data_IF_909695419791
#
_entry.id   IF_909695419791
#
_cell.length_a   1.000
_cell.length_b   1.000
_cell.length_c   1.000
_cell.angle_alpha   90.00
_cell.angle_beta   90.00
_cell.angle_gamma   90.00
#
_symmetry.space_group_name_H-M   'P 1'
#
loop_
_entity.id
_entity.type
_entity.pdbx_description
1 polymer ?
#
# COMPACT_ATOMS: atom_id res chain seq x y z
N UNK A 1 -27.86 -17.77 72.77
CA UNK A 1 -26.84 -16.79 71.97
C UNK A 1 -27.30 -17.20 70.70
N UNK A 2 -27.46 -16.58 69.44
CA UNK A 2 -28.13 -16.55 68.54
C UNK A 2 -25.97 -16.88 67.38
N UNK A 3 -25.92 -17.70 67.10
CA UNK A 3 -24.70 -17.87 66.39
C UNK A 3 -24.85 -17.41 65.03
N UNK A 4 -24.08 -16.26 65.05
CA UNK A 4 -23.41 -15.43 63.75
C UNK A 4 -22.81 -16.21 62.98
N UNK A 5 -23.84 -17.03 61.86
CA UNK A 5 -23.30 -17.77 61.21
C UNK A 5 -22.93 -16.53 59.76
N UNK A 6 -21.57 -16.56 59.68
CA UNK A 6 -21.08 -15.61 58.76
C UNK A 6 -20.89 -16.26 57.25
N UNK A 7 -22.67 -15.69 57.00
CA UNK A 7 -22.46 -16.25 55.63
C UNK A 7 -21.56 -15.54 54.36
N UNK A 8 -21.16 -16.18 54.30
CA UNK A 8 -19.50 -16.47 52.74
C UNK A 8 -20.75 -15.93 51.97
N UNK A 9 -20.57 -14.78 51.48
CA UNK A 9 -21.31 -14.22 50.19
C UNK A 9 -20.72 -15.29 49.24
N UNK A 10 -21.47 -15.77 48.59
CA UNK A 10 -21.41 -17.06 47.36
C UNK A 10 -21.05 -15.86 46.23
N UNK A 11 -19.68 -16.16 45.86
CA UNK A 11 -18.90 -15.50 44.66
C UNK A 11 -19.42 -15.01 44.00
N UNK A 12 -19.75 -13.73 43.53
CA UNK A 12 -20.38 -13.15 42.43
C UNK A 12 -19.55 -13.60 41.09
N UNK A 13 -19.43 -15.02 40.91
CA UNK A 13 -18.81 -15.34 39.31
C UNK A 13 -17.20 -15.52 39.35
N UNK A 14 -16.76 -15.83 38.05
CA UNK A 14 -15.34 -15.05 38.08
C UNK A 14 -15.52 -13.93 37.12
N UNK A 15 -14.79 -13.15 37.47
CA UNK A 15 -14.68 -11.65 36.41
C UNK A 15 -13.63 -11.69 35.07
N UNK A 16 -12.93 -12.96 34.82
CA UNK A 16 -12.53 -13.28 33.86
C UNK A 16 -13.38 -12.98 32.46
N UNK A 17 -13.11 -11.76 31.31
CA UNK A 17 -14.18 -11.74 30.72
C UNK A 17 -12.87 -11.29 29.54
N UNK A 18 -11.79 -12.07 29.38
CA UNK A 18 -11.22 -12.33 28.38
C UNK A 18 -11.22 -13.50 27.34
N UNK A 19 -10.65 -13.30 26.36
CA UNK A 19 -10.56 -14.29 25.05
C UNK A 19 -9.11 -14.92 25.28
N UNK A 20 -8.98 -16.27 24.76
CA UNK A 20 -7.95 -17.11 24.83
C UNK A 20 -7.35 -17.04 23.45
N UNK A 21 -8.23 -17.31 22.47
CA UNK A 21 -8.50 -16.94 21.13
C UNK A 21 -8.95 -16.40 20.53
N UNK A 22 -8.60 -15.15 19.56
CA UNK A 22 -9.52 -14.99 18.21
C UNK A 22 -8.95 -14.96 16.77
N UNK A 23 -10.07 -15.41 15.97
CA UNK A 23 -8.97 -15.39 14.65
C UNK A 23 -10.58 -15.09 13.71
N UNK A 24 -10.06 -15.17 12.40
CA UNK A 24 -10.58 -14.70 11.60
C UNK A 24 -10.71 -15.97 10.35
N UNK A 25 -11.35 -16.48 9.67
CA UNK A 25 -11.22 -18.10 9.03
C UNK A 25 -10.31 -17.40 7.79
N UNK A 26 -8.97 -17.99 7.22
CA UNK A 26 -8.32 -17.65 5.89
C UNK A 26 -7.49 -16.40 6.09
N UNK A 27 -7.97 -15.43 7.37
CA UNK A 27 -7.08 -14.06 7.21
C UNK A 27 -6.11 -14.28 8.63
N UNK A 28 -5.45 -13.15 8.89
CA UNK A 28 -4.11 -12.81 9.52
C UNK A 28 -5.16 -11.40 10.42
N UNK A 29 -5.40 -11.47 11.58
CA UNK A 29 -5.10 -10.28 12.39
C UNK A 29 -4.24 -9.46 12.38
N UNK A 30 -4.39 -8.32 12.36
CA UNK A 30 -3.16 -6.78 12.22
C UNK A 30 -4.01 -6.40 13.47
N UNK A 31 -3.23 -5.72 14.80
CA UNK A 31 -2.32 -6.59 15.24
C UNK A 31 -2.39 -8.45 15.48
N UNK A 32 -1.54 -9.08 15.29
CA UNK A 32 -1.31 -10.78 16.03
C UNK A 32 -2.18 -10.76 17.38
N UNK A 33 -3.14 -11.63 17.38
CA UNK A 33 -3.94 -11.90 18.58
C UNK A 33 -3.02 -11.95 19.93
N UNK A 34 -3.62 -11.13 20.89
CA UNK A 34 -3.02 -11.27 22.16
C UNK A 34 -3.70 -10.91 23.11
N UNK A 35 -3.81 -11.76 24.48
CA UNK A 35 -4.53 -11.12 25.83
C UNK A 35 -5.33 -9.89 26.06
N UNK A 36 -4.21 -9.09 25.50
CA UNK A 36 -4.47 -7.44 25.93
C UNK A 36 -4.68 -6.67 25.13
N UNK A 37 -5.04 -7.13 23.45
CA UNK A 37 -5.60 -6.03 22.39
C UNK A 37 -7.33 -6.45 22.15
N UNK A 38 -7.42 -5.48 22.48
CA UNK A 38 -8.93 -5.39 21.99
C UNK A 38 -9.30 -4.55 20.38
N UNK A 39 -8.74 -4.31 19.81
CA UNK A 39 -8.97 -3.94 18.35
C UNK A 39 -7.68 -4.66 17.79
N UNK A 40 -8.42 -5.14 16.60
CA UNK A 40 -7.83 -5.65 15.43
C UNK A 40 -8.73 -5.19 14.18
N UNK A 41 -7.57 -5.42 12.65
CA UNK A 41 -8.15 -5.33 11.54
C UNK A 41 -7.67 -5.93 10.34
N UNK A 42 -8.17 -6.35 9.63
CA UNK A 42 -7.72 -7.17 8.35
C UNK A 42 -8.40 -6.60 6.73
N UNK A 43 -7.94 -6.87 6.01
CA UNK A 43 -8.20 -6.81 4.67
C UNK A 43 -9.03 -7.87 3.33
N UNK A 44 -9.89 -7.45 3.45
CA UNK A 44 -10.20 -8.58 2.34
C UNK A 44 -10.70 -8.11 0.80
N UNK A 45 -10.55 -8.87 -0.19
CA UNK A 45 -11.16 -8.41 -1.33
C UNK A 45 -12.47 -8.32 -1.58
N UNK A 46 -12.46 -7.44 -3.06
CA UNK A 46 -14.08 -7.53 -3.28
C UNK A 46 -15.16 -8.75 -2.93
N UNK A 47 -14.49 -9.65 -3.77
CA UNK A 47 -15.21 -10.99 -3.73
C UNK A 47 -15.60 -11.66 -2.72
N UNK A 48 -14.92 -11.33 -1.51
CA UNK A 48 -15.39 -11.66 -0.41
C UNK A 48 -16.39 -11.51 0.59
N UNK A 49 -17.84 -11.66 0.39
CA UNK A 49 -19.20 -11.06 0.76
C UNK A 49 -19.42 -11.51 2.34
N UNK A 50 -18.92 -12.75 3.15
CA UNK A 50 -18.58 -12.70 4.22
C UNK A 50 -17.27 -12.91 5.07
N UNK A 51 -17.33 -13.43 6.18
CA UNK A 51 -15.86 -13.80 7.02
C UNK A 51 -16.50 -14.68 8.37
N UNK A 52 -15.72 -15.70 9.01
CA UNK A 52 -15.93 -16.11 9.78
C UNK A 52 -15.25 -15.96 11.17
N UNK A 53 -15.86 -15.63 11.97
CA UNK A 53 -15.00 -15.04 13.21
C UNK A 53 -15.39 -15.91 14.41
N UNK A 54 -14.47 -16.69 14.69
CA UNK A 54 -13.95 -17.90 15.86
C UNK A 54 -12.99 -17.66 16.59
N UNK A 55 -13.04 -18.19 18.06
CA UNK A 55 -13.25 -17.47 19.52
C UNK A 55 -13.38 -18.31 20.81
N UNK A 56 -12.85 -18.40 21.78
CA UNK A 56 -12.70 -18.70 23.04
C UNK A 56 -12.42 -17.97 23.83
N UNK A 57 -13.87 -18.28 25.08
CA UNK A 57 -13.02 -17.50 26.08
C UNK A 57 -11.67 -17.90 26.74
N UNK A 58 -11.02 -16.52 27.73
CA UNK A 58 -9.87 -17.69 28.57
C UNK A 58 -10.56 -18.38 29.90
N UNK A 59 -11.54 -17.83 30.57
CA UNK A 59 -12.51 -18.44 31.57
C UNK A 59 -13.69 -19.63 31.15
N UNK A 60 -13.96 -20.60 31.57
CA UNK A 60 -14.72 -21.69 30.60
C UNK A 60 -15.96 -21.49 31.00
N UNK A 61 -16.20 -20.45 31.85
CA UNK A 61 -17.33 -19.83 32.86
C UNK A 61 -17.87 -18.74 32.32
N UNK A 62 -17.38 -17.91 31.14
CA UNK A 62 -17.96 -16.73 30.39
C UNK A 62 -18.37 -16.94 29.17
N UNK A 63 -18.94 -16.59 28.59
CA UNK A 63 -19.57 -16.41 27.53
C UNK A 63 -19.33 -15.52 26.34
N UNK A 64 -19.33 -16.17 24.78
CA UNK A 64 -18.80 -15.31 24.29
C UNK A 64 -19.95 -15.21 23.31
N UNK A 65 -20.12 -13.75 23.01
CA UNK A 65 -21.31 -13.23 21.86
C UNK A 65 -20.54 -12.81 20.62
N UNK A 66 -21.45 -12.83 19.43
CA UNK A 66 -20.64 -12.14 18.07
C UNK A 66 -19.84 -12.97 17.41
N UNK A 67 -19.46 -14.27 17.54
CA UNK A 67 -18.84 -15.30 16.69
C UNK A 67 -19.34 -15.69 15.73
N UNK A 68 -19.20 -16.16 14.34
CA UNK A 68 -19.95 -16.72 13.52
C UNK A 68 -19.45 -16.09 11.93
N UNK A 69 -20.46 -16.42 11.56
CA UNK A 69 -20.51 -15.27 10.07
C UNK A 69 -20.91 -14.08 10.08
N UNK A 70 -20.23 -12.93 9.05
CA UNK A 70 -20.65 -11.14 9.31
C UNK A 70 -20.27 -11.74 7.66
N UNK A 71 -21.54 -11.04 7.31
CA UNK A 71 -21.63 -10.69 5.96
C UNK A 71 -20.88 -8.95 6.25
N UNK A 72 -20.09 -8.50 4.87
CA UNK A 72 -19.49 -7.43 4.83
C UNK A 72 -20.16 -6.61 3.64
N UNK A 73 -20.46 -5.52 3.75
CA UNK A 73 -20.39 -4.15 2.89
C UNK A 73 -19.06 -3.84 1.76
N UNK A 74 -18.58 -3.14 1.12
CA UNK A 74 -18.04 -3.00 0.34
C UNK A 74 -17.60 -1.59 1.80
N UNK A 75 -16.26 -1.37 1.66
CA UNK A 75 -15.25 -0.57 2.89
C UNK A 75 -15.73 -0.85 4.20
N UNK A 76 -15.45 -0.35 5.30
CA UNK A 76 -15.05 -0.61 6.49
C UNK A 76 -16.27 -1.29 7.25
N UNK A 77 -16.10 -2.45 7.98
CA UNK A 77 -17.65 -3.43 8.37
C UNK A 77 -16.42 -3.56 10.15
N UNK A 78 -17.09 -3.07 10.80
CA UNK A 78 -16.48 -3.60 12.32
C UNK A 78 -17.67 -4.69 12.89
N UNK A 79 -17.19 -5.52 13.34
CA UNK A 79 -17.35 -6.92 13.91
C UNK A 79 -17.37 -6.62 15.76
N UNK A 80 -18.11 -6.70 16.12
CA UNK A 80 -17.84 -6.75 18.03
C UNK A 80 -18.05 -7.95 18.37
N UNK A 81 -17.09 -8.37 19.02
CA UNK A 81 -17.39 -9.89 20.08
C UNK A 81 -17.37 -9.46 21.43
N UNK A 82 -18.33 -9.67 21.81
CA UNK A 82 -18.71 -9.29 23.34
C UNK A 82 -18.45 -10.59 24.51
N UNK A 83 -17.42 -10.71 25.58
CA UNK A 83 -17.12 -11.63 26.41
C UNK A 83 -18.05 -11.38 27.84
N UNK A 84 -18.44 -11.96 28.42
CA UNK A 84 -19.71 -12.02 29.63
C UNK A 84 -18.86 -12.99 30.25
N UNK A 85 -18.27 -12.37 31.10
CA UNK A 85 -17.69 -13.12 33.20
C UNK A 85 -18.77 -13.05 33.37
N UNK A 86 -18.59 -14.85 34.03
CA UNK A 86 -19.49 -15.25 35.42
C UNK A 86 -20.46 -14.64 36.10
N UNK A 87 -19.45 -13.18 36.68
CA UNK A 87 -19.62 -12.16 37.32
C UNK A 87 -20.89 -10.66 36.62
N UNK A 88 -20.90 -10.95 35.04
CA UNK A 88 -21.65 -10.16 34.53
C UNK A 88 -20.49 -8.94 33.83
N UNK A 89 -19.66 -8.43 34.35
CA UNK A 89 -18.84 -7.54 33.82
C UNK A 89 -18.41 -8.38 31.66
N UNK A 90 -18.83 -7.32 31.22
CA UNK A 90 -18.09 -7.32 29.83
C UNK A 90 -16.60 -6.78 29.54
N UNK A 91 -16.53 -7.38 28.24
CA UNK A 91 -15.09 -7.03 27.42
C UNK A 91 -15.84 -6.77 26.08
N UNK A 92 -15.54 -5.99 25.48
CA UNK A 92 -15.92 -5.89 23.83
C UNK A 92 -14.23 -5.88 23.19
N UNK A 93 -14.01 -6.59 21.63
CA UNK A 93 -13.03 -7.00 21.06
C UNK A 93 -13.88 -6.39 20.15
N UNK A 94 -12.81 -5.42 19.02
CA UNK A 94 -13.59 -4.85 17.83
C UNK A 94 -12.80 -5.39 16.77
N UNK A 95 -12.80 -5.71 15.66
CA UNK A 95 -12.33 -6.46 13.99
C UNK A 95 -12.73 -5.34 13.17
N UNK A 96 -12.31 -4.61 12.99
CA UNK A 96 -12.06 -3.45 11.57
C UNK A 96 -11.65 -4.55 10.23
N UNK A 97 -12.93 -4.68 9.79
CA UNK A 97 -12.72 -5.96 8.35
C UNK A 97 -12.96 -4.64 7.30
N UNK A 98 -11.96 -4.12 6.28
CA UNK A 98 -12.02 -3.63 5.46
C UNK A 98 -12.43 -4.39 3.82
N UNK A 99 -13.56 -4.59 3.50
CA UNK A 99 -13.48 -5.35 2.26
C UNK A 99 -13.33 -4.13 0.89
N UNK A 100 -12.82 -4.35 -0.04
CA UNK A 100 -11.96 -3.22 -1.02
C UNK A 100 -12.87 -3.00 -2.05
N UNK A 101 -12.80 -2.35 -2.61
CA UNK A 101 -14.00 -1.70 -3.82
C UNK A 101 -13.66 -2.61 -4.61
N UNK A 102 -14.73 -3.03 -5.85
CA UNK A 102 -14.57 -3.67 -7.12
C UNK A 102 -13.50 -3.29 -7.92
N UNK A 103 -12.25 -3.34 -8.24
CA UNK A 103 -11.63 -2.98 -9.31
C UNK A 103 -12.63 -2.30 -10.17
N UNK A 104 -12.01 -1.10 -10.95
CA UNK A 104 -13.15 -1.26 -11.71
C UNK A 104 -13.05 -1.88 -12.67
N UNK A 105 -14.32 -3.01 -13.64
CA UNK A 105 -14.21 -3.33 -14.86
C UNK A 105 -13.67 -2.91 -15.75
N UNK A 106 -12.74 -3.67 -16.00
CA UNK A 106 -11.88 -3.12 -17.12
C UNK A 106 -12.44 -2.99 -18.32
N UNK A 107 -12.88 -1.48 -18.40
CA UNK A 107 -14.02 -0.61 -19.55
C UNK A 107 -13.79 -1.75 -20.75
N UNK A 108 -14.82 -2.61 -21.08
CA UNK A 108 -14.88 -3.28 -22.18
C UNK A 108 -14.22 -3.14 -23.28
N UNK A 109 -12.89 -3.80 -23.79
CA UNK A 109 -12.06 -2.88 -24.33
C UNK A 109 -12.82 -3.02 -25.87
N UNK A 110 -13.41 -1.53 -26.35
CA UNK A 110 -14.10 -1.71 -27.60
C UNK A 110 -13.47 -2.07 -28.56
N UNK A 111 -14.50 -2.81 -29.10
CA UNK A 111 -13.89 -3.83 -30.24
C UNK A 111 -13.06 -3.26 -31.03
N UNK A 112 -11.59 -4.16 -31.35
CA UNK A 112 -10.67 -3.63 -31.95
C UNK A 112 -10.88 -2.42 -33.09
N UNK A 113 -11.12 -1.22 -32.98
CA UNK A 113 -11.18 -0.34 -34.12
C UNK A 113 -9.41 -0.97 -34.73
N UNK A 114 -9.66 -0.80 -36.34
CA UNK A 114 -7.97 -0.72 -36.73
C UNK A 114 -7.02 -0.37 -36.13
N UNK A 115 -6.27 -0.92 -35.50
CA UNK A 115 -4.87 -0.37 -35.04
C UNK A 115 -4.73 0.89 -35.45
N UNK A 116 -4.69 1.40 -34.55
CA UNK A 116 -4.17 3.11 -34.89
C UNK A 116 -2.70 2.60 -35.40
N UNK A 117 -2.38 3.24 -36.10
CA UNK A 117 -1.05 3.58 -36.99
C UNK A 117 -0.41 4.04 -35.79
N UNK A 118 0.70 3.62 -35.37
CA UNK A 118 1.52 3.83 -34.27
C UNK A 118 1.49 5.63 -34.16
N UNK A 119 0.55 6.05 -32.86
CA UNK A 119 0.35 7.46 -32.54
C UNK A 119 1.92 8.07 -32.73
N UNK A 120 2.36 8.87 -33.41
CA UNK A 120 3.19 9.83 -33.31
C UNK A 120 3.95 9.84 -31.89
N UNK A 121 5.46 9.35 -32.44
CA UNK A 121 6.19 9.21 -30.68
C UNK A 121 5.77 10.84 -30.54
N UNK A 122 5.81 11.34 -29.28
CA UNK A 122 5.25 12.92 -28.37
C UNK A 122 6.82 13.42 -28.83
N UNK A 123 7.05 14.28 -29.54
CA UNK A 123 8.23 15.09 -29.79
C UNK A 123 8.84 15.54 -28.33
N UNK A 124 9.46 15.75 -28.29
CA UNK A 124 10.00 16.68 -26.96
C UNK A 124 11.18 17.43 -27.77
N UNK A 125 12.17 18.23 -26.91
CA UNK A 125 13.59 18.81 -27.19
C UNK A 125 14.23 18.00 -27.44
N UNK A 126 14.98 17.28 -28.62
CA UNK A 126 15.82 16.63 -29.25
C UNK A 126 15.37 14.77 -28.88
N UNK A 127 14.57 14.55 -28.68
CA UNK A 127 13.94 13.21 -28.80
C UNK A 127 12.39 13.04 -28.68
N UNK A 128 12.47 11.59 -29.48
CA UNK A 128 10.68 11.56 -28.89
C UNK A 128 11.20 10.19 -27.80
N UNK A 129 9.83 9.43 -27.33
CA UNK A 129 9.96 8.26 -26.72
C UNK A 129 8.36 8.01 -26.16
N UNK A 130 8.11 6.46 -26.00
CA UNK A 130 7.15 5.64 -25.42
C UNK A 130 6.93 6.08 -23.93
N UNK A 131 7.80 6.54 -23.40
CA UNK A 131 7.48 6.58 -21.75
C UNK A 131 6.79 7.71 -21.51
N UNK A 132 6.46 7.83 -20.09
CA UNK A 132 5.21 9.11 -19.99
C UNK A 132 6.25 10.15 -19.68
N UNK A 133 6.14 11.28 -20.25
CA UNK A 133 6.96 12.37 -19.70
C UNK A 133 5.75 13.49 -19.31
N UNK A 134 6.41 14.21 -18.05
CA UNK A 134 5.52 15.51 -17.83
C UNK A 134 6.65 16.64 -18.02
N UNK A 135 5.81 17.48 -18.51
CA UNK A 135 7.02 18.76 -19.34
C UNK A 135 6.42 19.72 -18.26
N UNK A 136 5.72 20.02 -17.55
CA UNK A 136 5.82 20.88 -16.91
C UNK A 136 6.21 20.73 -15.22
N UNK A 137 6.03 19.24 -14.62
CA UNK A 137 7.34 18.96 -13.85
C UNK A 137 8.44 18.53 -13.65
N UNK A 138 8.61 18.21 -15.27
CA UNK A 138 10.23 18.17 -15.84
C UNK A 138 10.43 16.76 -15.06
N UNK A 139 9.42 15.38 -15.15
CA UNK A 139 10.02 14.11 -15.06
C UNK A 139 9.68 13.01 -16.21
N UNK A 140 9.66 12.09 -16.16
CA UNK A 140 10.28 10.82 -16.96
C UNK A 140 9.36 9.45 -16.52
N UNK A 141 8.04 8.81 -16.81
CA UNK A 141 8.00 7.43 -15.94
C UNK A 141 7.73 6.46 -16.97
N UNK A 142 6.70 5.35 -16.15
CA UNK A 142 6.63 4.04 -16.96
C UNK A 142 8.19 3.16 -17.22
N UNK A 143 8.94 3.51 -16.29
CA UNK A 143 10.37 2.87 -15.97
C UNK A 143 10.25 1.38 -14.25
N UNK A 144 10.80 0.60 -14.86
CA UNK A 144 10.66 -0.58 -13.47
C UNK A 144 12.08 -0.05 -13.02
N UNK A 145 11.99 -0.67 -11.32
CA UNK A 145 13.64 -0.95 -11.04
C UNK A 145 14.54 -2.44 -11.71
N UNK A 146 14.10 -3.13 -12.85
CA UNK A 146 14.40 -3.88 -13.43
C UNK A 146 15.04 -3.25 -14.97
N UNK A 147 15.06 -1.92 -15.17
CA UNK A 147 15.80 -1.44 -16.71
C UNK A 147 16.73 -0.33 -16.21
N UNK A 148 17.78 -0.92 -16.88
CA UNK A 148 18.92 -0.44 -16.59
C UNK A 148 18.97 0.42 -17.67
N UNK A 149 20.39 1.42 -17.91
CA UNK A 149 20.61 2.62 -18.34
C UNK A 149 20.31 2.77 -20.16
N UNK A 150 21.05 1.39 -20.44
CA UNK A 150 20.81 0.97 -21.85
C UNK A 150 18.95 1.11 -22.27
N UNK A 151 18.39 0.20 -21.30
CA UNK A 151 17.04 -0.01 -21.60
C UNK A 151 15.79 0.91 -21.80
N UNK A 152 16.34 2.58 -21.11
CA UNK A 152 16.34 3.74 -20.93
C UNK A 152 16.48 4.61 -22.18
N UNK A 153 17.29 4.42 -22.81
CA UNK A 153 18.48 4.81 -23.57
C UNK A 153 17.60 4.28 -25.37
N UNK A 154 17.45 2.66 -25.65
CA UNK A 154 17.09 2.03 -26.02
C UNK A 154 15.65 2.55 -26.43
N UNK A 155 14.94 3.49 -25.67
CA UNK A 155 13.50 4.11 -25.56
C UNK A 155 13.46 5.46 -25.53
N UNK A 156 14.53 5.95 -26.29
CA UNK A 156 14.72 7.49 -26.53
C UNK A 156 15.50 7.29 -27.82
N UNK A 157 14.58 8.39 -28.38
CA UNK A 157 15.24 8.27 -29.95
C UNK A 157 15.41 9.41 -30.29
N UNK A 158 16.57 9.52 -30.52
CA UNK A 158 17.29 10.78 -30.72
C UNK A 158 17.14 11.27 -31.85
N UNK A 159 17.26 12.57 -32.55
CA UNK A 159 16.96 13.55 -33.50
C UNK A 159 17.77 14.31 -33.79
N UNK A 160 18.35 14.59 -35.34
CA UNK A 160 18.91 15.89 -35.53
C UNK A 160 20.40 15.88 -35.09
N UNK A 161 20.81 15.13 -34.77
CA UNK A 161 22.03 14.62 -34.40
C UNK A 161 22.59 14.95 -32.45
N UNK A 162 21.08 15.03 -31.66
CA UNK A 162 20.87 14.95 -30.60
C UNK A 162 21.55 13.53 -30.05
N UNK A 163 21.85 13.27 -28.43
CA UNK A 163 22.44 12.60 -27.94
C UNK A 163 21.55 12.69 -26.41
N UNK A 164 21.34 11.24 -25.91
CA UNK A 164 20.91 11.42 -24.63
C UNK A 164 21.54 10.87 -23.96
N UNK A 165 22.11 10.70 -22.21
CA UNK A 165 22.56 10.88 -21.08
C UNK A 165 21.78 10.04 -19.80
N UNK A 166 22.21 9.29 -19.03
CA UNK A 166 21.29 9.45 -17.89
C UNK A 166 22.64 9.48 -16.84
N UNK A 167 22.03 10.70 -15.88
CA UNK A 167 22.95 10.77 -14.78
C UNK A 167 22.57 10.39 -13.44
N UNK A 168 23.60 9.98 -12.56
CA UNK A 168 22.58 10.39 -11.32
C UNK A 168 22.49 11.51 -10.66
N UNK A 169 21.50 11.52 -9.38
CA UNK A 169 21.34 12.41 -8.28
C UNK A 169 22.62 13.26 -8.38
N UNK A 170 23.76 13.04 -8.04
CA UNK A 170 24.66 13.85 -8.18
C UNK A 170 25.60 14.50 -9.50
N UNK A 171 24.96 14.40 -10.21
CA UNK A 171 25.06 14.59 -11.81
C UNK A 171 26.58 13.89 -12.26
N UNK A 172 26.42 12.97 -11.79
CA UNK A 172 27.96 11.81 -12.78
C UNK A 172 26.90 10.85 -13.59
N UNK A 173 27.61 10.64 -14.65
CA UNK A 173 27.01 9.47 -16.00
C UNK A 173 26.97 8.49 -14.89
N UNK A 174 25.94 7.73 -14.91
CA UNK A 174 24.96 6.59 -14.13
C UNK A 174 25.43 5.30 -15.11
N UNK A 175 25.69 3.97 -14.15
CA UNK A 175 25.74 3.18 -15.08
C UNK A 175 25.05 1.98 -14.00
N UNK A 176 24.34 0.93 -15.00
CA UNK A 176 23.67 0.10 -14.20
C UNK A 176 21.80 0.12 -13.90
N UNK A 177 21.52 -0.14 -13.18
CA UNK A 177 20.06 0.36 -12.80
C UNK A 177 19.93 1.79 -12.62
N UNK A 178 18.38 1.93 -13.28
CA UNK A 178 17.95 3.32 -13.05
C UNK A 178 17.28 3.41 -12.04
N UNK A 179 17.44 4.30 -11.16
CA UNK A 179 16.80 4.70 -10.05
C UNK A 179 15.62 6.02 -10.12
N UNK A 180 14.75 6.51 -8.53
CA UNK A 180 14.04 7.73 -9.10
C UNK A 180 15.10 8.68 -8.43
N UNK A 181 14.68 10.16 -9.39
CA UNK A 181 15.82 11.30 -9.00
C UNK A 181 17.05 10.95 -9.62
N UNK A 182 17.48 9.58 -10.72
CA UNK A 182 18.14 10.28 -11.74
C UNK A 182 17.79 10.82 -13.13
N UNK A 183 18.61 11.30 -13.83
CA UNK A 183 18.49 12.41 -14.84
C UNK A 183 18.50 11.61 -15.74
N UNK A 184 17.64 12.34 -16.85
CA UNK A 184 17.89 11.87 -18.39
C UNK A 184 17.77 13.45 -18.66
N UNK A 185 19.17 13.19 -19.48
CA UNK A 185 19.20 14.73 -20.22
C UNK A 185 19.99 14.31 -21.51
N UNK A 186 19.50 15.04 -22.59
CA UNK A 186 19.43 15.64 -24.12
C UNK A 186 20.82 16.81 -24.54
N UNK A 187 21.36 16.68 -25.02
CA UNK A 187 22.01 17.31 -25.73
C UNK A 187 21.50 17.37 -27.52
N UNK A 188 21.98 18.73 -27.69
CA UNK A 188 22.15 19.30 -29.21
C UNK A 188 23.04 18.35 -29.43
N UNK A 189 23.45 18.45 -31.31
CA UNK A 189 24.81 18.02 -32.07
C UNK A 189 26.21 19.08 -31.85
N UNK A 190 25.47 19.90 -31.04
CA UNK A 190 26.45 21.27 -30.75
C UNK A 190 27.31 20.75 -29.21
N UNK A 191 26.50 20.17 -28.22
CA UNK A 191 26.81 19.57 -27.07
C UNK A 191 26.05 20.54 -26.27
N UNK A 192 25.05 21.47 -26.56
CA UNK A 192 24.23 21.73 -25.69
C UNK A 192 23.08 21.02 -24.98
N UNK A 193 22.72 21.20 -23.57
CA UNK A 193 21.81 20.52 -22.84
C UNK A 193 20.48 21.84 -23.38
N UNK A 194 19.18 20.32 -24.12
CA UNK A 194 18.38 20.97 -24.63
C UNK A 194 16.96 20.48 -24.12
N UNK A 195 17.20 19.42 -23.17
CA UNK A 195 16.35 18.88 -22.26
C UNK A 195 16.83 18.40 -20.95
N UNK A 196 16.03 18.19 -19.88
CA UNK A 196 16.04 17.28 -18.64
C UNK A 196 14.87 17.16 -18.05
N UNK A 197 14.98 15.90 -17.58
CA UNK A 197 14.02 15.14 -17.09
C UNK A 197 14.29 14.18 -15.76
N UNK A 198 14.01 14.27 -14.51
CA UNK A 198 13.82 13.17 -13.20
C UNK A 198 13.33 12.46 -13.82
N UNK A 199 13.97 11.16 -13.32
CA UNK A 199 13.36 9.99 -13.73
C UNK A 199 12.42 9.69 -12.29
N UNK A 200 11.58 8.94 -12.16
CA UNK A 200 10.14 8.34 -11.50
C UNK A 200 9.99 6.93 -11.63
N UNK A 201 10.40 6.53 -10.63
CA UNK A 201 10.09 4.62 -10.87
C UNK A 201 9.04 4.64 -9.04
N UNK A 202 7.57 4.61 -9.88
CA UNK A 202 6.54 4.04 -8.91
C UNK A 202 7.22 3.03 -7.86
N UNK A 203 6.97 3.41 -6.42
CA UNK A 203 7.49 2.88 -5.63
C UNK A 203 9.14 2.99 -5.34
N UNK A 204 9.85 3.20 -5.85
CA UNK A 204 11.55 3.69 -5.50
C UNK A 204 11.38 4.70 -4.77
N UNK A 205 10.95 4.58 -3.90
CA UNK A 205 10.79 6.31 -2.56
C UNK A 205 12.00 7.12 -2.25
N UNK A 206 12.70 5.85 -1.90
CA UNK A 206 14.39 6.10 -1.48
C UNK A 206 15.34 6.81 -2.31
N UNK A 207 15.10 6.18 -3.58
CA UNK A 207 15.95 6.54 -4.81
C UNK A 207 17.13 5.59 -4.80
N UNK A 208 17.03 3.88 -4.27
CA UNK A 208 18.22 2.99 -4.21
C UNK A 208 18.05 2.48 -5.32
N UNK A 209 16.82 2.23 -6.04
CA UNK A 209 16.78 1.24 -7.89
C UNK A 209 16.25 -0.06 -7.17
N UNK A 210 15.72 -0.34 -6.27
CA UNK A 210 14.72 -1.25 -5.07
C UNK A 210 14.22 -0.95 -4.87
N UNK A 211 12.79 -1.97 -4.97
CA UNK A 211 11.29 -1.78 -3.87
C UNK A 211 11.41 -2.37 -3.00
N UNK A 212 11.62 -1.74 -1.90
CA UNK A 212 11.14 -3.12 -0.61
C UNK A 212 11.39 -2.41 0.52
N UNK A 213 11.41 -3.08 1.69
CA UNK A 213 11.20 -2.75 3.04
C UNK A 213 11.40 -1.01 3.66
N UNK A 214 12.00 -0.55 3.39
CA UNK A 214 12.84 0.51 3.06
C UNK A 214 11.62 1.54 2.42
N UNK A 215 11.65 1.09 1.56
CA UNK A 215 10.45 2.27 0.65
C UNK A 215 9.02 2.08 1.55
N UNK A 216 8.78 1.17 1.66
CA UNK A 216 7.20 0.36 2.34
C UNK A 216 7.08 1.34 3.65
N UNK A 217 8.59 1.48 4.49
CA UNK A 217 8.90 2.34 5.85
C UNK A 217 8.61 4.18 5.62
N UNK A 218 9.12 4.34 4.31
CA UNK A 218 9.09 5.70 4.29
C UNK A 218 7.39 6.20 3.96
N UNK A 219 6.84 5.68 2.67
CA UNK A 219 5.45 6.07 2.52
C UNK A 219 4.77 5.78 3.75
N UNK A 220 5.20 4.64 4.52
CA UNK A 220 4.46 4.59 6.23
C UNK A 220 4.56 5.81 7.08
N UNK A 221 6.26 6.15 7.00
CA UNK A 221 6.20 7.38 7.69
C UNK A 221 5.39 8.99 7.22
N UNK A 222 5.85 8.75 5.94
CA UNK A 222 4.97 10.19 5.22
C UNK A 222 3.82 10.10 5.53
N UNK A 223 2.89 8.84 5.13
CA UNK A 223 1.57 9.19 5.74
C UNK A 223 0.93 9.43 7.05
N UNK A 224 1.73 9.11 8.20
CA UNK A 224 1.72 9.29 9.63
C UNK A 224 2.40 10.85 10.09
N UNK A 225 2.99 11.46 8.67
CA UNK A 225 3.21 13.07 8.90
C UNK A 225 4.57 12.69 9.38
N UNK A 226 5.51 11.61 10.05
CA UNK A 226 6.91 12.03 10.45
C UNK A 226 8.02 12.03 9.32
N UNK A 227 7.52 12.18 7.47
CA UNK A 227 8.52 12.02 6.81
C UNK A 227 7.74 13.13 5.95
N UNK A 228 8.11 13.84 5.20
CA UNK A 228 7.77 14.97 3.78
C UNK A 228 8.71 14.27 2.52
N UNK A 229 8.38 13.42 1.53
CA UNK A 229 9.27 13.72 0.68
C UNK A 229 8.41 14.03 -0.38
N UNK A 230 9.98 15.09 -1.11
CA UNK A 230 9.36 16.23 -2.08
C UNK A 230 9.95 15.71 -3.34
N UNK A 231 9.30 16.67 -4.63
CA UNK A 231 9.50 16.63 -5.76
C UNK A 231 9.69 14.97 -6.31
N UNK A 232 10.06 14.28 -7.33
CA UNK A 232 10.00 13.15 -7.62
C UNK A 232 9.90 11.92 -6.66
N UNK A 233 10.34 11.85 -5.56
CA UNK A 233 10.45 11.39 -4.02
C UNK A 233 8.78 11.11 -3.78
N UNK A 234 7.80 12.15 -3.88
CA UNK A 234 6.70 12.18 -3.64
C UNK A 234 5.92 11.29 -4.88
N UNK A 235 6.40 11.56 -6.09
CA UNK A 235 5.75 11.42 -6.71
C UNK A 235 6.09 9.50 -7.17
N UNK A 236 7.03 9.29 -6.45
CA UNK A 236 7.43 7.89 -6.90
C UNK A 236 6.68 7.04 -5.46
N UNK A 237 6.58 8.52 -4.54
CA UNK A 237 5.28 7.52 -3.63
C UNK A 237 4.09 7.12 -3.44
N UNK A 238 3.41 8.18 -4.24
CA UNK A 238 2.06 8.53 -5.12
C UNK A 238 1.89 6.81 -6.14
N UNK A 239 1.89 5.62 -5.69
CA UNK A 239 1.92 4.11 -6.78
C UNK A 239 0.36 4.08 -7.21
N UNK A 240 -0.42 4.82 -6.60
CA UNK A 240 -1.86 4.96 -7.55
C UNK A 240 -1.81 5.98 -8.13
N UNK A 241 -1.03 7.08 -8.44
CA UNK A 241 -1.33 8.43 -9.06
C UNK A 241 -2.39 9.26 -8.92
N UNK A 242 -3.22 9.20 -7.68
CA UNK A 242 -4.67 9.48 -7.31
C UNK A 242 -3.86 11.24 -7.24
N UNK A 243 -2.82 11.66 -6.76
CA UNK A 243 -2.82 12.62 -6.20
C UNK A 243 -2.51 13.24 -4.84
N UNK A 244 -3.21 11.62 -4.02
CA UNK A 244 -3.00 11.96 -2.46
C UNK A 244 -2.23 10.62 -2.11
N UNK A 245 -1.35 11.15 -1.11
CA UNK A 245 -0.42 10.02 -0.20
C UNK A 245 -0.88 9.16 0.83
N UNK A 246 -1.45 7.56 0.69
CA UNK A 246 -2.48 7.46 1.67
C UNK A 246 -2.30 5.79 1.74
N UNK A 247 -3.10 5.55 2.06
CA UNK A 247 -3.42 3.81 2.38
C UNK A 247 -3.44 3.08 1.37
N UNK A 248 -3.71 3.14 0.38
CA UNK A 248 -3.60 2.60 -1.15
C UNK A 248 -2.25 3.16 -1.74
N UNK A 249 -1.35 3.89 -1.64
CA UNK A 249 -0.65 3.57 -2.17
C UNK A 249 0.57 2.61 -1.16
N UNK A 250 0.54 2.69 0.01
CA UNK A 250 0.86 2.20 0.80
C UNK A 250 0.94 0.12 0.40
N UNK A 251 -0.41 0.23 0.53
CA UNK A 251 -1.27 -1.21 -0.22
C UNK A 251 -0.66 -1.31 -1.55
N UNK A 252 -0.38 -0.61 -2.17
CA UNK A 252 0.49 -1.13 -3.97
C UNK A 252 1.35 -1.68 -3.46
N UNK A 253 2.43 -0.63 -2.98
CA UNK A 253 3.97 -0.85 -2.46
C UNK A 253 4.21 -2.64 -1.90
N UNK A 254 3.21 -2.79 -0.79
CA UNK A 254 3.34 -4.08 -0.42
C UNK A 254 2.88 -5.24 -1.24
N UNK A 255 2.56 -5.46 -2.45
CA UNK A 255 2.14 -6.18 -3.46
C UNK A 255 3.66 -6.61 -4.54
N UNK A 256 4.00 -5.47 -4.24
CA UNK A 256 5.69 -5.95 -5.14
C UNK A 256 6.90 -6.62 -4.18
N UNK A 257 6.47 -6.30 -2.72
CA UNK A 257 7.52 -6.94 -1.68
C UNK A 257 6.82 -8.17 -1.60
N UNK A 258 5.88 -8.72 -1.35
CA UNK A 258 5.39 -9.71 -0.71
C UNK A 258 4.70 -10.78 -2.04
#
# INVERSE_FOLDING_TARGET
>A
MPENVCEIPTGDGSPNNRLSDLYVEGYSLTPTFSLYTIEYSLIVDYDTSSVYVGGSALDSSADVSGLGYHDLSVGSNDITITVTAANGDNQDYTITVVRQDKEPDPTPEPDPEPTPDPEPDVAYPGFSTTLSVDEDEKYISGLTVSDYVQDVLDKIDNYNGAYSKILNKNGNEKDGLVSTGDILITYNSSGEEVSRYEIVIYGDVNGDGEIDLFDFAQIKRSILGIADPSGVYWKAADCNRDGELDLFDFAKVKRYIL
#
